data_IF_985221146288
#
_entry.id   IF_985221146288
#
_cell.length_a   1.000
_cell.length_b   1.000
_cell.length_c   1.000
_cell.angle_alpha   90.00
_cell.angle_beta   90.00
_cell.angle_gamma   90.00
#
_symmetry.space_group_name_H-M   'P 1'
#
loop_
_entity.id
_entity.type
_entity.pdbx_description
1 polymer ?
#
# COMPACT_ATOMS: atom_id res chain seq x y z
N UNK A 1 12.12 22.64 -1.84
CA UNK A 1 12.31 21.35 -2.61
C UNK A 1 13.39 20.29 -2.85
N UNK A 2 14.55 20.95 -3.78
CA UNK A 2 15.35 19.89 -4.17
C UNK A 2 16.49 19.17 -2.86
N UNK A 3 16.95 19.82 -1.84
CA UNK A 3 17.57 19.35 -0.33
C UNK A 3 16.57 17.93 0.00
N UNK A 4 15.53 18.47 -0.23
CA UNK A 4 14.53 17.59 0.55
C UNK A 4 14.16 15.98 -0.40
N UNK A 5 14.08 16.18 -1.62
CA UNK A 5 14.27 15.21 -2.52
C UNK A 5 15.47 14.32 -2.66
N UNK A 6 16.49 15.04 -2.16
CA UNK A 6 18.13 14.17 -2.52
C UNK A 6 17.65 13.67 -1.39
N UNK A 7 17.64 13.80 0.04
CA UNK A 7 17.48 12.88 1.17
C UNK A 7 16.33 12.05 0.70
N UNK A 8 15.06 12.36 0.21
CA UNK A 8 14.58 11.22 -0.07
C UNK A 8 14.41 10.32 -0.69
N UNK A 9 15.32 10.44 -1.91
CA UNK A 9 15.68 9.60 -3.27
C UNK A 9 16.84 8.69 -2.45
N UNK A 10 18.03 9.78 -2.08
CA UNK A 10 18.67 8.20 -1.05
C UNK A 10 18.07 7.34 -0.64
N UNK A 11 17.12 7.56 0.19
CA UNK A 11 16.29 6.54 1.49
C UNK A 11 15.66 5.65 0.29
N UNK A 12 14.97 6.21 -0.76
CA UNK A 12 14.50 5.05 -1.80
C UNK A 12 15.41 4.09 -2.50
N UNK A 13 16.55 4.46 -2.18
CA UNK A 13 17.68 4.49 -3.41
C UNK A 13 17.11 4.55 -5.01
N UNK A 14 17.06 6.06 -5.30
CA UNK A 14 16.71 5.85 -6.34
C UNK A 14 17.08 7.92 -7.06
N UNK A 15 17.06 7.83 -8.51
CA UNK A 15 17.61 9.50 -8.88
C UNK A 15 16.95 10.44 -8.04
N UNK A 16 16.92 11.26 -8.14
CA UNK A 16 16.41 12.29 -7.24
C UNK A 16 15.49 13.16 -8.80
N UNK A 17 16.31 12.78 -9.95
CA UNK A 17 15.59 13.07 -11.62
C UNK A 17 14.38 12.58 -12.08
N UNK A 18 13.85 11.54 -10.97
CA UNK A 18 13.24 10.56 -11.49
C UNK A 18 11.25 10.95 -10.33
N UNK A 19 12.34 11.34 -9.50
CA UNK A 19 11.51 11.38 -8.45
C UNK A 19 10.51 12.78 -8.10
N UNK A 20 9.05 12.87 -8.07
CA UNK A 20 8.60 14.17 -8.25
C UNK A 20 7.48 13.87 -6.98
N UNK A 21 7.15 15.30 -6.25
CA UNK A 21 6.30 14.98 -4.89
C UNK A 21 4.71 15.66 -4.90
N UNK A 22 4.04 14.58 -4.55
CA UNK A 22 2.17 14.43 -4.88
C UNK A 22 2.04 14.53 -2.97
N UNK A 23 0.71 14.37 -2.79
CA UNK A 23 0.03 14.82 -1.34
C UNK A 23 0.15 13.11 -1.19
N UNK A 24 -0.29 12.15 -1.92
CA UNK A 24 -0.45 10.54 -1.60
C UNK A 24 -0.39 9.77 -3.02
N UNK A 25 -0.51 8.65 -2.13
CA UNK A 25 -0.16 7.66 -3.59
C UNK A 25 -0.96 7.41 -4.40
N UNK A 26 -2.84 7.74 -4.12
CA UNK A 26 -3.81 7.73 -4.59
C UNK A 26 -3.54 8.62 -5.84
N UNK A 27 -2.98 10.00 -5.46
CA UNK A 27 -2.72 11.19 -6.26
C UNK A 27 -1.43 10.80 -7.55
N UNK A 28 -0.90 10.22 -6.99
CA UNK A 28 -0.02 9.71 -7.97
C UNK A 28 -0.19 8.62 -8.62
N UNK A 29 -0.72 7.76 -8.50
CA UNK A 29 -1.89 6.71 -9.12
C UNK A 29 -2.61 7.60 -10.21
N UNK A 30 -3.13 8.21 -9.74
CA UNK A 30 -4.06 9.53 -10.63
C UNK A 30 -3.40 10.44 -11.89
N UNK A 31 -2.05 10.34 -11.48
CA UNK A 31 -1.26 11.12 -12.34
C UNK A 31 -0.77 10.14 -13.31
N UNK A 32 -0.57 9.36 -13.39
CA UNK A 32 -0.27 8.05 -14.48
C UNK A 32 -1.19 7.30 -14.98
N UNK A 33 -2.09 7.15 -14.46
CA UNK A 33 -3.76 7.12 -15.33
C UNK A 33 -4.35 8.05 -15.97
N UNK A 34 -4.20 9.19 -15.89
CA UNK A 34 -4.20 10.26 -17.00
C UNK A 34 -2.75 10.32 -17.58
N UNK A 35 -2.41 10.55 -17.32
CA UNK A 35 -0.87 10.60 -18.53
C UNK A 35 -1.13 9.04 -19.63
N UNK A 36 -2.15 7.91 -19.22
CA UNK A 36 -1.63 7.18 -20.52
C UNK A 36 -2.63 7.47 -21.52
N UNK A 37 -1.79 6.84 -22.31
CA UNK A 37 -2.55 7.09 -23.79
C UNK A 37 -2.40 5.38 -24.87
N UNK A 38 -3.21 4.87 -23.92
CA UNK A 38 -3.51 3.24 -24.71
C UNK A 38 -4.70 3.14 -25.86
N UNK A 39 -4.36 2.40 -26.50
CA UNK A 39 -4.95 2.04 -27.50
C UNK A 39 -7.03 1.42 -26.90
N UNK A 40 -7.76 2.04 -27.57
CA UNK A 40 -9.30 1.38 -26.88
C UNK A 40 -9.15 -0.13 -26.95
N UNK A 41 -10.53 -0.59 -25.73
CA UNK A 41 -10.11 -1.94 -25.64
C UNK A 41 -9.20 -2.40 -25.18
N UNK A 42 -8.14 -1.64 -24.13
CA UNK A 42 -7.20 -2.05 -23.71
C UNK A 42 -7.44 -2.56 -22.24
N UNK A 43 -6.88 -3.39 -21.67
CA UNK A 43 -7.04 -4.02 -20.85
C UNK A 43 -6.14 -3.68 -19.36
N UNK A 44 -6.52 -3.22 -18.67
CA UNK A 44 -5.99 -2.74 -16.92
C UNK A 44 -6.06 -3.57 -15.66
N UNK A 45 -5.34 -4.12 -15.04
CA UNK A 45 -5.32 -5.30 -14.22
C UNK A 45 -4.93 -4.48 -13.19
N UNK A 46 -5.40 -5.13 -12.28
CA UNK A 46 -5.24 -4.90 -10.61
C UNK A 46 -5.43 -6.35 -9.81
N UNK A 47 -5.09 -6.53 -8.51
CA UNK A 47 -5.65 -7.66 -7.84
C UNK A 47 -6.97 -7.56 -7.02
N UNK A 48 -7.55 -8.38 -6.74
CA UNK A 48 -8.62 -7.97 -5.64
C UNK A 48 -7.82 -7.23 -4.26
N UNK A 49 -6.71 -7.22 -3.85
CA UNK A 49 -5.85 -6.91 -2.70
C UNK A 49 -5.95 -5.40 -3.03
N UNK A 50 -6.36 -4.60 -4.51
CA UNK A 50 -5.98 -3.17 -4.48
C UNK A 50 -6.65 -2.28 -3.38
N UNK A 51 -6.11 -1.07 -3.32
CA UNK A 51 -6.65 -0.26 -2.12
C UNK A 51 -8.02 0.25 -3.00
N UNK A 52 -8.93 0.50 -2.36
CA UNK A 52 -10.53 0.96 -2.71
C UNK A 52 -10.07 2.13 -3.88
N UNK A 53 -9.51 3.15 -3.41
CA UNK A 53 -9.55 4.34 -3.69
C UNK A 53 -8.68 4.34 -5.48
N UNK A 54 -7.76 3.31 -5.63
CA UNK A 54 -7.27 2.95 -6.49
C UNK A 54 -7.80 2.15 -7.66
N UNK A 55 -8.92 1.09 -7.00
CA UNK A 55 -9.63 0.65 -7.46
C UNK A 55 -11.28 1.28 -8.34
N UNK A 56 -12.12 2.43 -7.72
CA UNK A 56 -12.69 3.62 -8.29
C UNK A 56 -11.36 4.01 -9.30
N UNK A 57 -10.23 4.58 -9.14
CA UNK A 57 -9.89 5.41 -10.30
C UNK A 57 -9.60 4.41 -11.21
N UNK A 58 -9.14 3.03 -11.11
CA UNK A 58 -9.05 2.38 -12.52
C UNK A 58 -10.85 2.25 -13.11
N UNK A 59 -11.37 2.38 -12.60
CA UNK A 59 -13.19 1.79 -12.88
C UNK A 59 -13.32 3.06 -13.84
N UNK A 60 -13.47 4.46 -13.17
CA UNK A 60 -13.89 5.67 -14.05
C UNK A 60 -12.68 5.70 -15.22
N UNK A 61 -11.28 5.68 -14.81
CA UNK A 61 -10.65 6.06 -16.38
C UNK A 61 -11.08 4.98 -17.67
N UNK A 62 -11.48 3.61 -16.53
CA UNK A 62 -11.47 2.47 -17.92
C UNK A 62 -12.80 3.43 -19.03
N UNK A 63 -14.20 3.26 -17.83
CA UNK A 63 -15.65 3.92 -18.86
C UNK A 63 -15.01 5.30 -18.94
N UNK A 64 -13.94 6.13 -19.02
CA UNK A 64 -13.75 7.56 -19.65
C UNK A 64 -13.29 7.66 -21.23
N UNK A 65 -12.27 6.12 -21.49
CA UNK A 65 -11.19 5.57 -22.43
C UNK A 65 -11.65 4.52 -22.98
N UNK A 66 -12.98 4.12 -22.90
CA UNK A 66 -13.31 2.65 -23.69
C UNK A 66 -12.36 1.50 -23.15
N UNK A 67 -11.56 1.28 -22.53
CA UNK A 67 -10.79 0.64 -21.89
C UNK A 67 -11.70 -0.31 -20.82
N UNK A 68 -11.18 -1.49 -20.41
CA UNK A 68 -11.73 -2.38 -19.51
C UNK A 68 -10.91 -2.41 -18.49
N UNK A 69 -11.54 -2.42 -16.85
CA UNK A 69 -10.73 -2.99 -15.83
C UNK A 69 -11.16 -4.11 -15.26
N UNK A 70 -10.34 -4.81 -14.93
CA UNK A 70 -10.84 -6.32 -14.02
C UNK A 70 -9.14 -6.32 -13.37
N UNK A 71 -10.35 -6.87 -11.84
CA UNK A 71 -9.38 -7.48 -10.55
C UNK A 71 -9.22 -9.03 -11.03
N UNK A 72 -7.68 -9.88 -10.98
CA UNK A 72 -7.19 -10.48 -10.74
C UNK A 72 -7.79 -11.59 -9.11
N UNK A 73 -8.43 -12.03 -9.13
CA UNK A 73 -8.54 -12.75 -7.52
C UNK A 73 -7.31 -13.69 -7.05
N UNK A 74 -6.11 -12.94 -5.86
CA UNK A 74 -5.47 -13.92 -4.99
C UNK A 74 -6.38 -14.29 -4.19
N UNK A 75 -6.41 -15.37 -4.11
CA UNK A 75 -7.04 -16.53 -2.95
C UNK A 75 -6.69 -15.76 -1.69
N UNK A 76 -6.99 -16.33 -0.65
CA UNK A 76 -6.42 -16.35 0.95
C UNK A 76 -6.68 -17.50 1.74
N UNK A 77 -5.76 -18.24 2.89
CA UNK A 77 -4.37 -17.47 2.96
C UNK A 77 -3.64 -17.81 1.74
N UNK A 78 -2.72 -16.96 2.00
CA UNK A 78 -1.43 -16.78 1.10
C UNK A 78 -0.19 -17.78 1.45
N UNK A 79 0.12 -18.62 0.56
CA UNK A 79 1.47 -19.76 0.63
C UNK A 79 2.27 -19.10 0.95
N UNK A 80 2.73 -18.91 -0.70
CA UNK A 80 4.43 -18.10 -0.96
C UNK A 80 4.28 -17.32 -1.88
N UNK A 81 5.16 -16.20 -2.34
CA UNK A 81 5.04 -15.23 -3.25
C UNK A 81 5.08 -16.11 -4.41
N UNK A 82 5.46 -17.28 -4.74
CA UNK A 82 4.97 -18.30 -6.09
C UNK A 82 3.59 -18.04 -6.38
N UNK A 83 3.11 -18.76 -5.19
CA UNK A 83 1.35 -18.85 -5.49
C UNK A 83 0.83 -17.10 -6.18
N UNK A 84 1.26 -15.69 -5.45
CA UNK A 84 0.85 -14.36 -5.89
C UNK A 84 1.75 -14.72 -7.51
N UNK A 85 2.28 -15.26 -7.81
CA UNK A 85 3.05 -14.83 -9.06
C UNK A 85 2.28 -15.84 -10.41
N UNK A 86 2.34 -16.95 -10.33
CA UNK A 86 1.40 -17.84 -10.89
C UNK A 86 -0.19 -17.54 -11.31
N UNK A 87 -0.79 -16.44 -10.33
CA UNK A 87 -2.48 -16.14 -10.06
C UNK A 87 -2.31 -14.73 -11.09
N UNK A 88 -1.28 -14.07 -10.49
CA UNK A 88 -1.34 -12.66 -11.34
C UNK A 88 -0.93 -13.18 -12.97
N UNK A 89 0.41 -13.87 -13.23
CA UNK A 89 0.64 -14.56 -14.56
C UNK A 89 -0.37 -14.90 -15.43
N UNK A 90 -1.27 -15.48 -14.71
CA UNK A 90 -2.24 -16.27 -15.55
C UNK A 90 -3.43 -15.53 -15.52
N UNK A 91 -3.47 -14.31 -14.85
CA UNK A 91 -4.56 -13.56 -14.87
C UNK A 91 -4.73 -12.11 -16.22
N UNK A 92 -2.92 -12.91 -16.92
CA UNK A 92 -2.90 -11.40 -17.93
C UNK A 92 -3.65 -11.87 -19.20
N UNK A 93 -4.41 -11.12 -20.06
CA UNK A 93 -4.30 -11.64 -21.32
C UNK A 93 -3.86 -10.54 -22.58
N UNK A 94 -4.09 -10.93 -23.55
CA UNK A 94 -3.29 -10.19 -25.18
C UNK A 94 -3.96 -8.70 -24.97
N UNK A 95 -4.88 -8.33 -24.38
CA UNK A 95 -5.33 -7.12 -24.01
C UNK A 95 -4.49 -6.37 -22.91
N UNK A 96 -4.33 -6.90 -21.55
CA UNK A 96 -3.38 -6.60 -20.45
C UNK A 96 -1.89 -5.42 -21.02
N UNK A 97 -2.75 -4.29 -21.22
CA UNK A 97 -1.85 -2.86 -21.00
C UNK A 97 -0.96 -2.28 -19.76
N UNK A 98 -1.40 -2.47 -18.79
CA UNK A 98 -1.33 -2.38 -17.72
C UNK A 98 -1.51 -3.12 -16.41
N UNK A 99 -0.87 -3.49 -15.36
CA UNK A 99 -0.57 -3.69 -14.27
C UNK A 99 -0.38 -2.95 -12.79
N UNK A 100 -1.39 -2.65 -12.12
CA UNK A 100 -1.20 -2.03 -10.84
C UNK A 100 -1.20 -2.85 -9.88
N UNK A 101 -0.34 -2.78 -9.08
CA UNK A 101 -0.28 -3.93 -7.83
C UNK A 101 0.35 -3.26 -6.57
N UNK A 102 -0.37 -3.42 -5.80
CA UNK A 102 0.25 -3.01 -4.23
C UNK A 102 1.54 -3.75 -4.19
N UNK A 103 2.69 -2.96 -3.52
CA UNK A 103 4.15 -3.62 -2.68
C UNK A 103 3.88 -4.22 -1.90
N UNK A 104 2.96 -3.65 -0.89
CA UNK A 104 2.20 -4.36 0.57
C UNK A 104 0.82 -3.88 0.64
N UNK A 105 -0.17 -4.75 0.37
CA UNK A 105 -1.34 -4.87 0.47
C UNK A 105 -1.99 -3.90 2.02
N UNK A 106 -3.01 -2.94 1.28
CA UNK A 106 -3.29 -2.14 2.58
C UNK A 106 -4.04 -3.10 3.75
N UNK A 107 -5.35 -4.36 2.86
CA UNK A 107 -6.24 -4.91 3.99
C UNK A 107 -5.63 -5.99 4.73
N UNK A 108 -4.54 -6.82 3.80
CA UNK A 108 -4.45 -7.96 3.88
C UNK A 108 -2.78 -7.91 4.65
N UNK A 109 -2.13 -6.76 4.43
CA UNK A 109 -0.73 -6.78 5.10
C UNK A 109 0.80 -7.78 4.19
N UNK A 110 0.00 -8.25 2.99
CA UNK A 110 0.92 -8.85 2.83
C UNK A 110 1.56 -8.28 1.72
N UNK A 111 3.02 -8.68 1.70
CA UNK A 111 4.04 -7.89 0.84
C UNK A 111 4.10 -8.99 -0.61
N UNK A 112 3.98 -8.68 -1.74
CA UNK A 112 4.09 -9.02 -3.24
C UNK A 112 5.46 -8.71 -3.78
N UNK A 113 5.38 -10.33 -4.63
CA UNK A 113 6.61 -10.28 -5.17
C UNK A 113 6.89 -9.71 -6.27
N UNK A 114 7.14 -8.33 -5.94
CA UNK A 114 7.13 -6.69 -7.16
C UNK A 114 8.00 -6.93 -8.43
N UNK A 115 9.43 -7.35 -7.49
CA UNK A 115 10.72 -7.54 -7.85
C UNK A 115 10.23 -8.57 -9.64
N UNK A 116 9.53 -9.82 -9.30
CA UNK A 116 9.32 -10.74 -10.28
C UNK A 116 8.42 -10.21 -11.14
N UNK A 117 7.34 -9.83 -10.90
CA UNK A 117 5.97 -9.14 -11.42
C UNK A 117 6.34 -8.03 -12.38
N UNK A 118 7.92 -7.38 -11.86
CA UNK A 118 8.22 -6.40 -13.02
C UNK A 118 9.17 -6.88 -14.38
N UNK A 119 9.71 -7.89 -14.12
CA UNK A 119 10.30 -8.89 -14.82
C UNK A 119 9.38 -9.39 -15.67
N UNK A 120 8.58 -10.40 -15.25
CA UNK A 120 7.67 -10.76 -16.11
C UNK A 120 6.45 -9.34 -16.94
N UNK A 121 6.16 -8.27 -16.74
CA UNK A 121 5.33 -7.39 -17.15
C UNK A 121 6.23 -6.99 -18.44
N UNK A 122 7.63 -7.04 -18.16
CA UNK A 122 8.65 -6.58 -18.95
C UNK A 122 8.83 -7.46 -20.21
N UNK A 123 9.27 -8.79 -19.67
CA UNK A 123 8.87 -9.64 -20.77
C UNK A 123 7.63 -9.63 -21.52
N UNK A 124 6.86 -9.43 -21.18
CA UNK A 124 5.17 -9.26 -21.64
C UNK A 124 4.90 -8.17 -22.43
N UNK A 125 5.48 -6.71 -21.88
CA UNK A 125 5.56 -5.65 -22.69
C UNK A 125 3.84 -4.79 -22.16
N UNK A 126 3.62 -5.53 -20.82
CA UNK A 126 2.89 -4.91 -20.00
C UNK A 126 3.15 -3.81 -19.15
N UNK A 127 3.59 -2.73 -19.48
CA UNK A 127 3.58 -1.57 -18.07
C UNK A 127 2.97 -2.35 -16.59
N UNK A 128 3.82 -1.39 -15.83
CA UNK A 128 3.65 -1.88 -14.26
C UNK A 128 3.97 -0.69 -13.18
N UNK A 129 2.46 -0.47 -12.44
CA UNK A 129 2.70 0.67 -11.61
C UNK A 129 2.50 0.23 -10.27
N UNK A 130 3.38 0.17 -9.46
CA UNK A 130 3.64 -0.44 -8.60
C UNK A 130 2.83 0.82 -6.88
N UNK A 131 1.80 0.67 -6.51
CA UNK A 131 1.13 1.00 -5.07
C UNK A 131 2.34 0.48 -4.30
N UNK A 132 3.32 1.57 -3.63
CA UNK A 132 4.27 1.25 -2.80
C UNK A 132 3.72 1.93 -1.22
N UNK A 133 2.57 2.77 -0.92
CA UNK A 133 1.53 3.59 -0.41
C UNK A 133 2.20 3.27 1.11
N UNK A 134 2.55 1.64 1.46
CA UNK A 134 2.99 1.42 2.81
C UNK A 134 4.43 0.98 2.96
N UNK A 135 5.43 0.85 1.84
CA UNK A 135 6.57 0.65 1.65
C UNK A 135 7.21 1.30 2.19
N UNK A 136 8.00 2.58 2.10
CA UNK A 136 8.64 3.36 2.64
C UNK A 136 8.91 3.07 3.68
N UNK A 137 9.49 3.08 4.53
CA UNK A 137 9.88 2.48 6.04
C UNK A 137 9.56 1.33 6.37
N UNK A 138 8.87 0.23 5.67
CA UNK A 138 8.54 -0.49 6.23
C UNK A 138 9.36 -2.14 5.54
N UNK A 139 9.84 -1.48 4.45
CA UNK A 139 10.18 -2.54 3.74
C UNK A 139 11.76 -1.94 3.10
N UNK A 140 12.74 -2.45 2.84
CA UNK A 140 14.27 -2.18 2.41
C UNK A 140 14.29 -1.75 0.63
N UNK A 141 13.92 -0.52 0.63
CA UNK A 141 13.48 -0.06 -1.05
C UNK A 141 14.85 0.05 -1.80
N UNK A 142 14.98 -0.40 -2.68
CA UNK A 142 15.91 0.25 -3.73
C UNK A 142 14.84 0.54 -5.25
N UNK A 143 14.21 1.57 -5.54
CA UNK A 143 13.72 1.80 -6.61
C UNK A 143 13.63 1.48 -8.15
N UNK A 144 15.24 2.02 -7.98
CA UNK A 144 16.24 1.66 -9.01
C UNK A 144 16.58 0.00 -9.42
N UNK A 145 16.82 -0.79 -8.25
CA UNK A 145 17.19 -2.08 -8.36
C UNK A 145 15.41 -2.85 -9.13
N UNK A 146 14.53 -2.22 -8.28
CA UNK A 146 13.08 -2.47 -9.03
C UNK A 146 12.71 -2.29 -10.08
N UNK A 147 13.15 -1.15 -10.68
CA UNK A 147 12.81 -0.06 -12.11
C UNK A 147 11.51 -0.54 -12.76
N UNK A 148 10.46 -0.43 -11.92
CA UNK A 148 8.95 -0.94 -13.08
C UNK A 148 9.03 0.50 -13.66
N UNK A 149 7.61 0.66 -14.56
CA UNK A 149 7.37 2.06 -14.74
C UNK A 149 7.52 3.29 -14.13
N UNK A 150 6.44 2.69 -13.25
CA UNK A 150 5.99 3.90 -11.94
C UNK A 150 5.92 3.56 -10.86
N UNK A 151 6.23 4.22 -9.41
CA UNK A 151 6.14 3.53 -8.57
C UNK A 151 5.34 4.39 -7.49
N UNK A 152 4.57 4.74 -6.96
CA UNK A 152 4.24 5.84 -6.40
C UNK A 152 4.39 5.27 -4.36
N UNK A 153 3.96 5.90 -3.45
CA UNK A 153 4.86 5.94 -2.04
C UNK A 153 4.12 7.22 -1.09
N UNK A 154 3.96 6.80 0.17
CA UNK A 154 3.55 8.07 1.27
C UNK A 154 4.74 7.87 2.19
N UNK A 155 5.06 9.01 2.79
CA UNK A 155 5.96 9.07 3.79
C UNK A 155 5.39 9.47 4.83
N UNK A 156 4.25 9.65 4.84
CA UNK A 156 3.28 10.03 6.00
C UNK A 156 2.27 8.45 6.41
N UNK A 157 3.21 7.59 6.34
CA UNK A 157 2.54 5.98 6.91
C UNK A 157 3.99 5.72 7.90
N UNK A 158 4.83 4.66 7.25
CA UNK A 158 5.57 4.14 8.07
C UNK A 158 6.84 5.27 8.31
N UNK A 159 7.14 6.21 7.40
CA UNK A 159 8.14 7.15 7.52
C UNK A 159 8.23 8.50 8.48
N UNK A 160 6.91 8.26 8.71
CA UNK A 160 6.30 9.13 9.69
C UNK A 160 6.31 10.85 9.42
N UNK A 161 6.10 11.05 8.64
CA UNK A 161 6.25 12.16 7.94
C UNK A 161 4.81 12.83 8.23
N UNK A 162 4.50 14.38 8.06
CA UNK A 162 3.16 14.59 8.53
C UNK A 162 2.38 14.67 7.64
N UNK A 163 0.30 14.14 7.23
CA UNK A 163 -0.26 13.87 6.33
C UNK A 163 0.07 14.90 5.00
N UNK A 164 -0.12 14.86 3.80
CA UNK A 164 0.56 15.66 2.55
C UNK A 164 1.52 15.16 1.99
N UNK A 165 2.08 14.00 2.30
CA UNK A 165 3.96 14.24 1.84
C UNK A 165 3.48 12.75 1.12
N UNK A 166 3.82 12.47 0.09
CA UNK A 166 3.70 11.20 -1.07
C UNK A 166 4.89 11.63 -2.33
N UNK A 167 5.05 10.50 -2.88
CA UNK A 167 5.82 10.63 -3.83
C UNK A 167 5.55 10.02 -5.12
N UNK A 168 5.63 10.11 -6.13
CA UNK A 168 5.91 9.38 -7.62
C UNK A 168 6.99 9.36 -8.25
N UNK A 169 7.67 8.22 -7.93
CA UNK A 169 9.13 8.06 -8.90
C UNK A 169 8.55 7.57 -10.35
N UNK A 170 9.14 8.01 -11.74
CA UNK A 170 8.90 7.90 -12.67
C UNK A 170 10.25 7.16 -13.06
N UNK A 171 10.33 6.00 -14.22
CA UNK A 171 11.16 5.70 -15.28
C UNK A 171 11.84 6.35 -16.10
N UNK A 172 12.97 6.60 -16.53
CA UNK A 172 13.52 7.71 -17.90
C UNK A 172 12.60 7.70 -19.18
N UNK A 173 12.32 6.31 -19.18
CA UNK A 173 11.55 5.70 -20.67
C UNK A 173 9.83 6.40 -20.52
N UNK A 174 9.17 6.93 -19.57
CA UNK A 174 7.93 7.70 -19.23
C UNK A 174 8.11 9.62 -18.69
N UNK A 175 9.46 9.65 -18.33
CA UNK A 175 9.44 11.40 -17.89
C UNK A 175 8.29 12.35 -18.69
N UNK A 176 9.13 12.43 -20.27
CA UNK A 176 8.70 13.20 -21.06
C UNK A 176 6.63 13.26 -21.17
N UNK A 177 6.01 12.20 -20.81
CA UNK A 177 4.63 11.56 -20.85
C UNK A 177 3.81 12.05 -19.23
N UNK A 178 4.69 12.05 -18.58
CA UNK A 178 3.89 12.10 -17.10
C UNK A 178 3.70 13.47 -16.81
N UNK A 179 2.23 14.00 -16.49
CA UNK A 179 1.85 15.16 -15.78
C UNK A 179 1.46 15.06 -14.12
N UNK A 180 1.78 16.31 -13.52
CA UNK A 180 0.73 16.46 -12.74
C UNK A 180 -0.39 16.51 -12.65
N UNK A 181 -1.53 15.96 -11.61
CA UNK A 181 -3.17 16.01 -11.84
C UNK A 181 -3.70 17.79 -12.16
N UNK A 182 -2.70 18.99 -11.66
CA UNK A 182 -3.32 20.07 -11.82
C UNK A 182 -1.43 20.12 -12.94
N UNK A 183 -2.43 20.70 -14.14
CA UNK A 183 -1.50 21.47 -15.33
C UNK A 183 -1.18 22.90 -14.91
N UNK A 184 -0.04 22.92 -14.94
CA UNK A 184 0.80 25.00 -14.62
C UNK A 184 1.46 25.40 -14.91
N UNK A 185 2.08 26.50 -14.59
CA UNK A 185 2.69 27.30 -15.58
C UNK A 185 4.54 26.87 -15.98
N UNK A 186 4.67 25.29 -15.75
CA UNK A 186 5.82 24.73 -15.96
C UNK A 186 5.39 23.58 -16.79
N UNK A 187 3.83 23.24 -17.67
CA UNK A 187 3.42 22.30 -18.90
C UNK A 187 4.96 22.53 -19.61
N UNK A 188 4.89 21.48 -19.87
CA UNK A 188 5.91 20.42 -20.71
C UNK A 188 7.60 21.32 -20.43
N UNK A 189 7.85 21.42 -19.68
CA UNK A 189 9.34 22.53 -19.47
C UNK A 189 9.87 21.06 -18.00
N UNK A 190 9.52 19.99 -18.46
CA UNK A 190 9.95 18.54 -17.50
C UNK A 190 9.52 18.52 -16.23
N UNK A 191 9.74 16.93 -15.83
CA UNK A 191 9.07 16.43 -15.18
C UNK A 191 9.20 17.34 -13.49
N UNK A 192 10.33 17.82 -13.62
CA UNK A 192 10.44 18.02 -11.97
C UNK A 192 9.74 19.01 -11.74
N UNK A 193 10.03 20.48 -12.55
CA UNK A 193 9.53 21.60 -12.81
C UNK A 193 7.69 21.44 -12.88
N UNK A 194 7.37 20.67 -13.64
CA UNK A 194 5.91 20.31 -13.99
C UNK A 194 5.76 19.98 -11.91
N UNK A 195 5.92 19.11 -11.43
CA UNK A 195 5.49 18.51 -10.42
C UNK A 195 5.99 19.34 -9.11
N UNK A 196 6.85 20.36 -8.71
CA UNK A 196 7.00 21.36 -8.24
C UNK A 196 6.25 22.19 -7.88
N UNK A 197 5.81 22.59 -8.92
CA UNK A 197 4.70 23.89 -9.32
C UNK A 197 3.27 23.26 -9.70
N UNK A 198 2.89 23.20 -9.13
CA UNK A 198 1.39 22.62 -9.40
C UNK A 198 -0.03 23.73 -8.91
N UNK A 199 0.31 25.36 -8.93
CA UNK A 199 0.06 26.08 -8.01
C UNK A 199 0.60 26.45 -6.68
N UNK A 200 0.31 27.21 -6.46
CA UNK A 200 0.53 27.61 -4.90
C UNK A 200 -0.12 26.88 -3.49
N UNK A 201 0.73 26.10 -2.99
CA UNK A 201 0.20 25.18 -2.60
C UNK A 201 0.98 25.02 -1.08
N UNK A 202 0.60 24.40 -0.11
CA UNK A 202 1.87 23.68 1.24
C UNK A 202 2.49 22.51 0.63
N UNK A 203 3.64 22.96 1.24
CA UNK A 203 5.20 22.51 0.85
C UNK A 203 5.44 22.07 1.94
N UNK A 204 4.95 22.10 3.01
CA UNK A 204 5.62 22.01 4.53
C UNK A 204 5.77 20.58 4.97
N UNK A 205 4.31 19.65 4.42
CA UNK A 205 4.75 18.22 4.81
C UNK A 205 5.74 17.63 4.16
N UNK A 206 6.38 17.92 3.00
CA UNK A 206 7.11 17.30 2.02
C UNK A 206 8.17 17.57 2.55
N UNK A 207 8.81 18.84 3.26
CA UNK A 207 10.02 19.77 4.14
C UNK A 207 10.00 18.70 5.23
N UNK A 208 9.32 17.93 6.06
CA UNK A 208 9.05 17.83 6.84
C UNK A 208 9.10 16.02 6.83
N UNK A 209 8.75 15.46 5.74
CA UNK A 209 9.10 14.11 5.84
C UNK A 209 10.76 13.57 5.24
N UNK A 210 11.20 14.48 4.83
CA UNK A 210 13.07 14.51 5.07
C UNK A 210 13.80 14.54 6.22
N UNK A 211 12.86 15.25 6.97
CA UNK A 211 13.47 15.60 8.80
C UNK A 211 13.39 14.77 9.27
N UNK A 212 11.55 14.00 8.98
CA UNK A 212 11.30 12.12 9.24
C UNK A 212 12.22 10.99 8.85
N UNK A 213 12.56 11.15 7.53
CA UNK A 213 13.80 10.19 6.78
C UNK A 213 15.17 10.57 7.90
N UNK A 214 15.60 11.65 8.30
CA UNK A 214 16.81 11.48 8.93
C UNK A 214 16.75 11.08 10.61
N UNK A 215 15.32 11.51 10.83
CA UNK A 215 15.44 10.71 12.23
C UNK A 215 15.37 9.62 12.46
N UNK A 216 15.05 8.87 11.06
CA UNK A 216 15.08 7.49 11.17
C UNK A 216 16.31 6.87 10.96
N UNK A 217 17.43 7.51 10.24
CA UNK A 217 18.38 7.48 9.99
C UNK A 217 18.75 7.17 11.17
N UNK A 218 19.02 8.31 11.84
CA UNK A 218 19.65 8.18 13.16
C UNK A 218 19.47 6.93 14.46
N UNK A 219 18.40 6.89 14.22
CA UNK A 219 17.17 5.55 14.96
C UNK A 219 18.36 4.18 14.17
N UNK A 220 18.68 4.34 12.86
CA UNK A 220 19.15 3.16 12.06
C UNK A 220 17.31 2.76 11.34
N UNK A 221 17.33 2.51 9.98
CA UNK A 221 16.24 2.16 9.63
C UNK A 221 15.84 0.77 9.49
N UNK A 222 17.31 -0.09 9.42
CA UNK A 222 16.94 -1.61 9.64
C UNK A 222 17.15 -2.21 11.19
N UNK A 223 17.03 -1.36 11.91
CA UNK A 223 16.63 -2.02 13.50
C UNK A 223 15.32 -1.25 13.18
N UNK A 224 14.55 -0.48 13.20
CA UNK A 224 13.14 0.00 12.39
C UNK A 224 12.23 -0.90 12.36
N UNK A 225 12.88 -1.45 10.91
CA UNK A 225 12.08 -2.85 9.94
C UNK A 225 11.97 -4.07 10.92
N UNK A 226 13.14 -4.26 11.52
CA UNK A 226 13.47 -5.57 12.04
C UNK A 226 12.99 -5.61 13.41
N UNK A 227 12.86 -4.18 14.05
CA UNK A 227 12.00 -4.53 15.64
C UNK A 227 10.61 -4.35 14.85
N UNK A 228 9.92 -3.92 14.46
CA UNK A 228 8.45 -3.79 13.71
C UNK A 228 8.08 -5.08 13.23
N UNK A 229 9.04 -5.57 12.24
CA UNK A 229 8.74 -6.36 11.69
C UNK A 229 8.49 -8.20 12.88
N UNK A 230 9.40 -7.92 13.72
CA UNK A 230 9.72 -9.09 14.92
C UNK A 230 8.63 -9.01 16.11
N UNK A 231 8.20 -7.60 16.22
CA UNK A 231 6.67 -7.52 17.10
C UNK A 231 5.40 -7.71 15.99
N UNK A 232 5.06 -7.62 14.93
CA UNK A 232 3.95 -7.82 14.22
C UNK A 232 4.01 -9.43 14.33
N UNK A 233 4.86 -9.95 13.88
CA UNK A 233 5.25 -11.84 14.12
C UNK A 233 4.23 -12.27 15.56
N UNK A 234 5.38 -11.34 16.61
CA UNK A 234 4.86 -12.65 17.56
C UNK A 234 3.37 -11.75 18.07
N UNK A 235 2.88 -10.26 17.35
CA UNK A 235 1.75 -10.45 17.86
C UNK A 235 0.46 -10.86 16.39
N UNK A 236 0.55 -11.31 15.64
CA UNK A 236 0.26 -12.38 14.61
C UNK A 236 0.48 -13.87 15.49
N UNK A 237 1.04 -14.11 15.92
CA UNK A 237 1.31 -15.41 16.61
C UNK A 237 0.35 -15.24 18.20
N UNK A 238 0.32 -14.85 18.71
CA UNK A 238 -0.62 -14.63 19.63
C UNK A 238 -1.98 -14.27 19.34
N UNK A 239 -2.71 -13.35 18.13
CA UNK A 239 -4.16 -13.09 17.81
C UNK A 239 -4.60 -15.01 17.07
N UNK A 240 -3.52 -15.61 16.75
CA UNK A 240 -3.68 -16.97 16.11
C UNK A 240 -4.37 -17.78 16.99
N UNK A 241 -3.03 -17.82 18.27
CA UNK A 241 -3.29 -19.06 19.21
C UNK A 241 -4.72 -18.27 20.26
N UNK A 242 -4.91 -17.27 20.66
CA UNK A 242 -6.22 -16.67 21.33
C UNK A 242 -7.15 -17.25 20.06
N UNK A 243 -7.80 -16.87 19.33
CA UNK A 243 -8.61 -16.60 18.31
C UNK A 243 -9.08 -17.94 17.82
N UNK A 244 -7.72 -18.78 17.82
CA UNK A 244 -7.96 -20.32 16.96
C UNK A 244 -7.95 -19.71 15.80
N UNK A 245 -8.28 -18.07 14.77
CA UNK A 245 -8.54 -18.00 13.93
C UNK A 245 -7.00 -18.09 12.42
N UNK A 246 -7.98 -17.67 11.51
CA UNK A 246 -6.46 -18.18 10.43
C UNK A 246 -5.75 -17.16 10.05
N UNK A 247 -4.38 -16.68 9.81
CA UNK A 247 -3.49 -15.75 9.35
C UNK A 247 -4.13 -15.67 7.61
N UNK A 248 -3.81 -14.76 6.96
CA UNK A 248 -4.07 -14.28 5.62
C UNK A 248 -2.74 -15.06 4.75
N UNK A 249 -1.61 -14.74 5.62
CA UNK A 249 -0.62 -15.01 5.29
C UNK A 249 0.57 -16.06 6.19
N UNK A 250 1.71 -16.84 5.67
CA UNK A 250 2.45 -17.21 6.32
C UNK A 250 2.76 -17.12 7.71
N UNK A 251 2.41 -17.81 9.04
CA UNK A 251 2.21 -17.32 10.35
C UNK A 251 3.82 -17.04 10.39
N UNK A 252 4.94 -17.36 9.80
CA UNK A 252 6.47 -17.53 10.05
C UNK A 252 6.83 -15.82 9.77
N UNK A 253 5.98 -14.91 9.58
CA UNK A 253 5.84 -13.80 9.22
C UNK A 253 7.41 -13.12 7.44
N UNK A 254 7.26 -14.50 6.75
CA UNK A 254 8.03 -14.44 5.22
C UNK A 254 7.42 -13.23 4.36
N UNK A 255 5.90 -13.05 4.69
CA UNK A 255 5.07 -12.44 3.41
C UNK A 255 4.65 -11.15 4.36
N UNK A 256 5.04 -10.79 5.39
CA UNK A 256 4.40 -9.35 5.99
C UNK A 256 5.75 -8.77 6.24
N UNK A 257 5.45 -7.22 6.24
CA UNK A 257 6.67 -6.46 6.79
C UNK A 257 5.97 -5.88 8.16
N UNK A 258 5.55 -4.81 8.23
CA UNK A 258 5.28 -4.37 9.89
C UNK A 258 4.00 -4.04 10.35
N UNK A 259 2.92 -5.19 9.40
CA UNK A 259 1.60 -5.17 9.59
C UNK A 259 1.12 -6.94 9.52
N UNK A 260 0.41 -7.09 10.03
CA UNK A 260 -0.26 -8.61 9.97
C UNK A 260 -1.63 -8.82 9.67
N UNK A 261 -2.50 -9.27 9.27
CA UNK A 261 -4.06 -9.35 9.72
C UNK A 261 -4.42 -11.11 10.03
N UNK A 262 -5.40 -11.29 10.26
CA UNK A 262 -5.91 -12.24 11.26
C UNK A 262 -7.27 -12.06 11.22
N UNK A 263 -7.61 -13.26 10.86
CA UNK A 263 -9.60 -13.50 10.97
C UNK A 263 -9.83 -13.84 12.70
N UNK A 264 -10.80 -12.85 13.05
CA UNK A 264 -11.61 -12.98 13.77
C UNK A 264 -12.08 -14.02 14.38
N UNK A 265 -12.42 -14.36 15.08
CA UNK A 265 -12.68 -15.42 15.92
C UNK A 265 -14.15 -15.92 15.25
N UNK A 266 -14.53 -17.64 14.54
CA UNK A 266 -16.25 -17.61 14.84
C UNK A 266 -16.85 -16.59 15.12
N UNK A 267 -18.04 -16.33 14.94
CA UNK A 267 -19.32 -16.45 15.10
C UNK A 267 -19.66 -14.41 14.96
N UNK A 268 -18.58 -13.73 14.86
CA UNK A 268 -18.90 -12.24 13.89
C UNK A 268 -19.61 -12.54 12.83
N UNK A 269 -20.66 -11.21 12.73
CA UNK A 269 -21.37 -11.08 11.66
C UNK A 269 -19.99 -10.86 10.66
N UNK A 270 -20.42 -11.05 9.17
CA UNK A 270 -20.07 -10.58 7.98
C UNK A 270 -20.88 -9.39 7.27
N UNK A 271 -20.67 -8.30 7.95
CA UNK A 271 -21.49 -7.34 7.71
C UNK A 271 -20.83 -6.13 8.33
N UNK A 272 -20.48 -5.34 6.87
CA UNK A 272 -19.45 -3.83 6.61
C UNK A 272 -19.83 -2.97 7.95
N UNK A 273 -21.39 -2.74 7.65
CA UNK A 273 -21.94 -1.76 9.04
C UNK A 273 -21.63 -2.64 10.31
N UNK A 274 -21.37 -3.85 10.68
CA UNK A 274 -21.13 -4.21 11.62
C UNK A 274 -19.84 -4.13 12.19
N UNK A 275 -18.75 -4.67 11.01
CA UNK A 275 -17.42 -4.05 11.27
C UNK A 275 -17.03 -3.00 11.72
N UNK A 276 -17.40 -1.76 11.10
CA UNK A 276 -17.46 -0.04 11.34
C UNK A 276 -17.67 -0.03 12.93
N UNK A 277 -19.10 -0.71 13.37
CA UNK A 277 -19.92 -0.93 14.44
C UNK A 277 -18.84 -0.75 15.75
N UNK A 278 -18.26 -2.13 15.30
CA UNK A 278 -17.32 -2.84 16.03
C UNK A 278 -15.85 -2.00 16.23
N UNK A 279 -15.43 -2.03 15.24
CA UNK A 279 -14.54 -0.40 15.42
C UNK A 279 -14.46 0.59 16.57
N UNK A 280 -15.87 0.96 16.25
CA UNK A 280 -15.67 2.20 16.77
C UNK A 280 -16.03 1.83 18.40
N UNK A 281 -16.80 0.65 18.61
CA UNK A 281 -17.05 0.03 19.61
C UNK A 281 -15.60 -0.33 20.74
N UNK A 282 -14.55 -0.92 19.93
CA UNK A 282 -13.50 -0.90 20.39
C UNK A 282 -12.61 0.11 21.34
N UNK A 283 -12.75 1.24 20.17
CA UNK A 283 -12.40 3.14 20.24
C UNK A 283 -12.94 3.23 21.79
N UNK A 284 -13.85 3.77 21.70
CA UNK A 284 -15.12 4.01 22.67
C UNK A 284 -14.95 3.44 24.13
N UNK A 285 -15.03 2.04 23.99
CA UNK A 285 -14.85 1.21 25.52
C UNK A 285 -13.42 0.64 26.23
N UNK A 286 -12.50 0.60 24.57
CA UNK A 286 -11.11 0.17 25.41
C UNK A 286 -9.64 1.00 24.56
N UNK A 287 -10.19 1.86 23.81
CA UNK A 287 -9.20 3.11 23.44
C UNK A 287 -8.06 2.25 22.37
N UNK A 288 -8.61 1.57 22.00
CA UNK A 288 -7.96 0.43 20.75
C UNK A 288 -8.55 0.95 19.52
N UNK A 289 -7.90 1.34 18.32
CA UNK A 289 -7.65 1.62 17.02
C UNK A 289 -6.98 0.38 16.39
N UNK A 290 -7.82 -0.34 15.90
CA UNK A 290 -7.56 -1.13 14.60
C UNK A 290 -8.72 -1.21 13.80
N UNK A 291 -8.27 -1.17 12.10
CA UNK A 291 -9.25 -1.46 10.92
C UNK A 291 -9.70 -3.11 11.06
N UNK A 292 -11.34 -3.35 11.17
CA UNK A 292 -11.52 -4.50 11.44
C UNK A 292 -12.68 -4.29 10.38
N UNK A 293 -12.66 -5.63 8.92
CA UNK A 293 -12.91 -5.27 8.13
C UNK A 293 -13.64 -6.41 7.15
N UNK A 294 -13.90 -6.74 6.36
CA UNK A 294 -14.88 -7.33 5.30
C UNK A 294 -13.62 -7.93 4.78
N UNK A 295 -13.54 -8.94 4.55
CA UNK A 295 -12.34 -9.73 3.63
C UNK A 295 -12.72 -11.21 3.08
N UNK A 296 -13.02 -11.03 1.65
CA UNK A 296 -13.47 -12.58 1.01
C UNK A 296 -14.87 -12.92 2.08
N UNK A 297 -15.12 -14.17 2.79
CA UNK A 297 -15.52 -14.33 3.41
C UNK A 297 -15.35 -14.53 4.96
N UNK A 298 -14.87 -13.80 5.33
CA UNK A 298 -14.21 -13.55 6.59
C UNK A 298 -14.59 -11.73 7.28
N UNK A 299 -14.16 -11.79 8.21
CA UNK A 299 -14.14 -10.54 9.24
C UNK A 299 -12.69 -11.22 9.79
N UNK A 300 -11.95 -9.56 9.43
CA UNK A 300 -10.42 -9.85 9.72
C UNK A 300 -10.41 -8.10 10.35
N UNK A 301 -9.36 -8.32 11.53
CA UNK A 301 -8.60 -7.04 11.87
C UNK A 301 -6.80 -7.28 11.73
N UNK A 302 -6.70 -6.15 10.73
CA UNK A 302 -5.52 -5.92 10.68
C UNK A 302 -4.31 -4.81 11.84
N UNK A 303 -3.22 -5.68 12.54
CA UNK A 303 -2.35 -5.30 13.17
C UNK A 303 -1.10 -4.52 12.66
N UNK A 304 -0.89 -3.39 13.56
CA UNK A 304 0.04 -2.69 12.92
C UNK A 304 1.51 -2.41 13.60
N UNK A 305 2.52 -2.64 13.85
CA UNK A 305 3.62 -1.91 14.80
C UNK A 305 4.64 -1.32 14.18
N UNK A 306 4.71 -0.84 15.06
CA UNK A 306 5.95 0.60 15.74
C UNK A 306 6.62 0.57 16.60
N UNK A 307 7.92 1.35 16.53
CA UNK A 307 8.52 1.69 17.35
C UNK A 307 8.21 1.57 18.98
N UNK A 308 6.74 2.45 18.87
CA UNK A 308 5.81 3.33 20.23
C UNK A 308 5.03 1.86 20.59
N UNK A 309 4.82 1.10 19.78
CA UNK A 309 3.97 -0.21 19.74
C UNK A 309 3.96 -1.25 21.18
N UNK A 310 3.28 -1.69 22.33
CA UNK A 310 3.79 -2.19 23.20
C UNK A 310 3.23 -3.83 22.53
N UNK A 311 3.40 -4.82 23.09
CA UNK A 311 3.45 -6.83 22.94
C UNK A 311 2.06 -6.26 23.80
N UNK A 312 1.90 -6.09 25.01
CA UNK A 312 0.55 -5.96 25.75
C UNK A 312 -0.29 -5.64 25.08
N UNK A 313 -0.37 -4.58 23.82
CA UNK A 313 -1.45 -3.96 23.51
C UNK A 313 -2.58 -4.98 22.71
N UNK A 314 -1.53 -6.37 22.35
CA UNK A 314 -2.46 -7.08 22.22
C UNK A 314 -3.10 -8.45 23.00
N UNK A 315 -2.72 -8.17 23.89
CA UNK A 315 -3.59 -8.50 25.58
C UNK A 315 -4.77 -7.92 25.73
N UNK A 316 -4.77 -6.72 25.22
CA UNK A 316 -6.11 -5.75 25.49
C UNK A 316 -6.80 -5.99 24.46
N UNK A 317 -6.26 -6.01 22.99
CA UNK A 317 -7.32 -6.40 22.00
C UNK A 317 -7.54 -7.87 21.92
N UNK A 318 -7.46 -9.15 22.45
CA UNK A 318 -7.78 -10.19 22.74
C UNK A 318 -9.08 -9.95 23.69
N UNK A 319 -8.86 -9.20 24.34
CA UNK A 319 -9.50 -9.31 26.13
C UNK A 319 -10.93 -8.40 25.51
N UNK A 320 -10.73 -7.16 24.43
CA UNK A 320 -11.30 -6.53 24.06
C UNK A 320 -12.54 -7.08 22.61
N UNK A 321 -12.03 -8.24 22.17
CA UNK A 321 -12.78 -8.72 20.88
C UNK A 321 -13.39 -9.78 21.85
N UNK A 322 -12.83 -10.28 22.79
CA UNK A 322 -13.74 -11.13 23.51
C UNK A 322 -15.15 -10.82 24.10
N UNK A 323 -14.85 -9.67 25.26
CA UNK A 323 -16.39 -8.56 26.00
C UNK A 323 -17.02 -8.35 24.49
N UNK A 324 -16.79 -8.04 23.24
CA UNK A 324 -17.53 -7.65 21.94
C UNK A 324 -18.19 -8.90 21.69
N UNK A 325 -18.08 -10.21 21.82
CA UNK A 325 -19.24 -11.12 21.45
C UNK A 325 -20.54 -10.85 21.81
N UNK A 326 -20.66 -10.84 23.10
CA UNK A 326 -21.75 -10.72 24.02
C UNK A 326 -22.58 -9.37 23.29
N UNK A 327 -21.81 -9.03 22.17
CA UNK A 327 -22.51 -6.99 21.31
C UNK A 327 -22.71 -7.54 20.26
N UNK A 328 -21.91 -8.25 19.56
CA UNK A 328 -21.94 -8.47 18.24
C UNK A 328 -22.34 -9.82 17.91
N UNK A 329 -22.11 -10.71 18.51
CA UNK A 329 -22.50 -11.79 17.98
C UNK A 329 -23.93 -12.67 18.28
N UNK A 330 -24.39 -12.24 19.87
CA UNK A 330 -25.82 -12.29 19.56
C UNK A 330 -26.92 -11.64 18.97
N UNK A 331 -26.72 -11.27 17.72
CA UNK A 331 -27.48 -10.70 17.05
C UNK A 331 -27.81 -11.67 15.61
N UNK A 332 -28.00 -12.94 15.70
CA UNK A 332 -27.77 -13.73 14.60
C UNK A 332 -29.54 -14.34 14.65
#
# INVERSE_FOLDING_TARGET
MEHARIIISQFLGCSEKNLGFIENATTGVGCVIQSLNLPVGSELVATNHVYNGVRQLLAAASERNDWTYREIEVQTPVHSPQQILDTVIDGFSDKTKLLVIDHVASITGIVFPVKELVLVCKERGIAILVDGAHAPGMLDLNINQLSPDWYVGNLHKWVCGPPGAGFLWVNDAHLENIHPMTISHFYKQGFINEFDWQGTRDITSILCAAIAVQWGEKIGWTHIRNHNHSLAVSMQSKLIDAWKGESLSPSNGSMIGSMATVQLPIGFPLVEKTADAMQKWLYDQYQIEVPIMLWQDRTVVRISAQLYTELDGINRLINAVEASKEHFCSIG
#
